data_IF_108541001003
#
_entry.id   IF_108541001003
#
_cell.length_a   1.000
_cell.length_b   1.000
_cell.length_c   1.000
_cell.angle_alpha   90.00
_cell.angle_beta   90.00
_cell.angle_gamma   90.00
#
_symmetry.space_group_name_H-M   'P 1'
#
loop_
_entity.id
_entity.type
_entity.pdbx_description
1 polymer ?
#
# COMPACT_ATOMS: atom_id res chain seq x y z
N UNK A 1 27.56 35.32 37.39
CA UNK A 1 26.56 34.57 37.06
C UNK A 1 25.43 34.22 35.97
N UNK A 2 25.77 33.56 34.77
CA UNK A 2 25.00 32.74 34.44
C UNK A 2 24.94 31.47 33.65
N UNK A 3 25.48 30.78 34.14
CA UNK A 3 25.94 29.84 33.00
C UNK A 3 24.94 29.20 32.22
N UNK A 4 25.47 28.93 31.02
CA UNK A 4 24.01 28.85 29.95
C UNK A 4 23.69 27.28 29.79
N UNK A 5 23.66 26.20 30.56
CA UNK A 5 23.87 25.02 31.04
C UNK A 5 23.53 24.26 29.42
N UNK A 6 24.78 23.86 28.78
CA UNK A 6 24.86 22.86 27.29
C UNK A 6 23.86 22.14 27.21
N UNK A 7 22.63 22.25 26.51
CA UNK A 7 21.72 20.96 26.09
C UNK A 7 22.84 20.52 24.44
N UNK A 8 23.62 19.65 25.37
CA UNK A 8 24.42 18.64 24.87
C UNK A 8 23.22 17.54 24.23
N UNK A 9 22.79 17.84 23.49
CA UNK A 9 21.73 16.78 22.50
C UNK A 9 22.58 15.59 22.07
N UNK A 10 22.46 14.44 23.27
CA UNK A 10 22.69 12.74 22.75
C UNK A 10 22.51 12.85 21.78
N UNK A 11 23.06 12.81 20.67
CA UNK A 11 22.81 12.40 19.16
C UNK A 11 22.97 11.00 18.96
N UNK A 12 21.95 10.15 19.68
CA UNK A 12 22.26 8.87 19.51
C UNK A 12 22.99 8.29 18.62
N UNK A 13 23.68 7.43 18.48
CA UNK A 13 25.16 6.69 17.65
C UNK A 13 24.13 6.43 16.40
N UNK A 14 24.20 7.69 15.05
CA UNK A 14 23.41 7.09 13.85
C UNK A 14 24.33 5.90 13.46
N UNK A 15 23.72 4.27 13.69
CA UNK A 15 24.63 3.21 13.33
C UNK A 15 24.94 3.35 11.50
N UNK A 16 26.02 3.63 10.99
CA UNK A 16 26.55 3.76 9.49
C UNK A 16 25.44 3.06 9.21
N UNK A 17 24.27 3.22 7.73
CA UNK A 17 22.96 3.27 6.91
C UNK A 17 23.93 2.51 6.08
N UNK A 18 24.57 1.07 6.46
CA UNK A 18 25.29 0.37 5.14
C UNK A 18 24.30 0.08 4.24
N UNK A 19 24.69 0.58 2.88
CA UNK A 19 23.87 1.49 1.98
C UNK A 19 22.83 0.75 1.61
N UNK A 20 22.03 1.98 1.20
CA UNK A 20 20.62 1.85 -0.22
C UNK A 20 19.62 1.14 1.09
N UNK A 21 19.53 0.91 2.17
CA UNK A 21 18.29 0.30 2.93
C UNK A 21 17.13 0.68 2.52
N UNK A 22 16.88 2.18 2.32
CA UNK A 22 15.42 2.71 1.48
C UNK A 22 15.39 3.18 0.66
N UNK A 23 16.04 2.36 -0.07
CA UNK A 23 15.63 2.19 -1.84
C UNK A 23 15.04 1.43 -2.21
N UNK A 24 14.45 0.18 -1.83
CA UNK A 24 13.95 -0.94 -1.69
C UNK A 24 12.39 0.42 -1.65
N UNK A 25 12.30 0.38 -0.68
CA UNK A 25 10.68 0.55 0.09
C UNK A 25 10.46 2.16 -0.75
N UNK A 26 11.22 2.70 -1.02
CA UNK A 26 11.08 3.92 -1.99
C UNK A 26 10.70 3.55 -3.34
N UNK A 27 11.60 2.72 -3.83
CA UNK A 27 10.52 2.17 -5.16
C UNK A 27 9.24 2.07 -5.23
N UNK A 28 9.02 0.98 -4.09
CA UNK A 28 7.62 0.29 -3.69
C UNK A 28 6.64 1.30 -3.71
N UNK A 29 6.84 2.65 -2.68
CA UNK A 29 6.04 3.76 -2.20
C UNK A 29 5.42 4.73 -3.96
N UNK A 30 6.98 4.94 -5.11
CA UNK A 30 6.65 5.98 -6.37
C UNK A 30 5.75 4.54 -6.98
N UNK A 31 6.39 3.15 -7.67
CA UNK A 31 5.52 2.63 -8.02
C UNK A 31 3.81 2.02 -7.19
N UNK A 32 3.24 2.55 -6.09
CA UNK A 32 1.85 2.22 -5.41
C UNK A 32 1.22 3.67 -5.53
N UNK A 33 2.31 4.99 -5.41
CA UNK A 33 1.76 6.24 -6.64
C UNK A 33 1.17 6.06 -7.16
N UNK A 34 1.64 5.49 -8.66
CA UNK A 34 1.18 5.56 -9.68
C UNK A 34 0.18 4.28 -10.18
N UNK A 35 0.33 3.57 -9.17
CA UNK A 35 -0.75 2.48 -9.15
C UNK A 35 -2.14 2.87 -8.63
N UNK A 36 -2.03 3.11 -7.35
CA UNK A 36 -3.07 3.94 -6.51
C UNK A 36 -4.37 4.61 -7.19
N UNK A 37 -4.16 5.55 -7.98
CA UNK A 37 -5.12 6.80 -8.78
C UNK A 37 -6.07 5.24 -9.66
N UNK A 38 -5.42 5.15 -10.62
CA UNK A 38 -6.11 4.13 -11.10
C UNK A 38 -7.22 3.22 -10.81
N UNK A 39 -6.67 2.32 -9.59
CA UNK A 39 -7.06 1.24 -8.69
C UNK A 39 -8.52 2.09 -8.00
N UNK A 40 -8.40 3.47 -7.24
CA UNK A 40 -9.25 4.05 -6.53
C UNK A 40 -10.18 4.25 -7.89
N UNK A 41 -9.72 5.13 -9.08
CA UNK A 41 -11.10 5.48 -10.05
C UNK A 41 -11.43 4.36 -10.84
N UNK A 42 -11.27 3.08 -10.53
CA UNK A 42 -11.69 1.50 -11.43
C UNK A 42 -12.86 1.08 -10.29
N UNK A 43 -12.18 0.94 -9.04
CA UNK A 43 -13.23 1.03 -7.62
C UNK A 43 -14.49 1.83 -7.38
N UNK A 44 -14.14 3.42 -7.84
CA UNK A 44 -15.16 4.00 -7.78
C UNK A 44 -16.16 3.56 -9.45
N UNK A 45 -16.00 3.69 -10.05
CA UNK A 45 -16.51 3.28 -11.46
C UNK A 45 -17.16 1.77 -11.02
N UNK A 46 -16.80 0.46 -10.37
CA UNK A 46 -17.33 -0.66 -10.41
C UNK A 46 -17.83 -0.41 -9.61
N UNK A 47 -17.89 0.62 -7.98
CA UNK A 47 -19.38 0.73 -7.37
C UNK A 47 -20.58 1.30 -7.68
N UNK A 48 -19.76 2.48 -8.47
CA UNK A 48 -21.32 2.93 -9.31
C UNK A 48 -21.79 1.70 -10.51
N UNK A 49 -21.07 0.98 -11.31
CA UNK A 49 -21.93 0.22 -12.11
C UNK A 49 -23.22 -0.68 -11.58
N UNK A 50 -22.24 -1.38 -9.72
CA UNK A 50 -23.52 -2.22 -9.25
C UNK A 50 -24.64 -1.47 -8.03
N UNK A 51 -24.38 -0.63 -8.01
CA UNK A 51 -25.31 0.74 -7.38
C UNK A 51 -26.81 0.39 -7.16
N UNK A 52 -27.05 0.54 -9.46
CA UNK A 52 -28.57 -0.01 -8.92
C UNK A 52 -29.16 -1.19 -8.49
N UNK A 53 -28.21 -2.33 -8.09
CA UNK A 53 -28.51 -3.41 -8.17
C UNK A 53 -28.94 -3.85 -5.84
N UNK A 54 -28.17 -2.40 -5.46
CA UNK A 54 -27.89 -2.40 -3.99
C UNK A 54 -28.95 -2.69 -3.19
N UNK A 55 -30.52 -2.71 -4.16
CA UNK A 55 -31.76 -2.50 -3.15
C UNK A 55 -32.52 -3.92 -3.84
N UNK A 56 -32.12 -4.95 -5.00
CA UNK A 56 -32.44 -5.83 -5.32
C UNK A 56 -31.76 -7.35 -4.48
N UNK A 57 -32.85 -7.81 -3.85
CA UNK A 57 -32.41 -9.26 -3.32
C UNK A 57 -31.76 -10.33 -4.69
N UNK A 58 -32.01 -10.09 -5.74
CA UNK A 58 -32.11 -10.58 -7.05
C UNK A 58 -30.78 -10.50 -7.76
N UNK A 59 -30.19 -9.63 -7.32
CA UNK A 59 -28.71 -9.25 -7.89
C UNK A 59 -27.80 -10.27 -7.42
N UNK A 60 -26.84 -11.01 -8.74
CA UNK A 60 -25.60 -12.09 -8.16
C UNK A 60 -24.58 -11.11 -7.25
N UNK A 61 -24.16 -11.61 -6.04
CA UNK A 61 -23.73 -11.06 -5.76
C UNK A 61 -22.13 -11.12 -6.86
N UNK A 62 -21.22 -9.49 -6.20
CA UNK A 62 -20.06 -9.38 -6.99
C UNK A 62 -18.47 -9.66 -6.20
N UNK A 63 -18.42 -10.95 -6.22
CA UNK A 63 -17.33 -11.20 -4.82
C UNK A 63 -16.08 -10.28 -5.70
N UNK A 64 -15.43 -9.93 -6.81
CA UNK A 64 -14.49 -9.11 -7.03
C UNK A 64 -14.26 -7.81 -6.24
N UNK A 65 -15.76 -7.76 -6.08
CA UNK A 65 -15.40 -5.97 -4.99
C UNK A 65 -15.26 -5.85 -3.50
N UNK A 66 -15.41 -6.98 -2.94
CA UNK A 66 -15.07 -7.66 -1.67
C UNK A 66 -13.34 -7.58 -1.73
N UNK A 67 -12.66 -8.28 -2.87
CA UNK A 67 -11.62 -8.77 -2.72
C UNK A 67 -10.82 -7.47 -3.03
N UNK A 68 -11.19 -6.59 -4.09
CA UNK A 68 -10.61 -5.10 -4.38
C UNK A 68 -10.28 -4.60 -2.96
N UNK A 69 -11.44 -4.52 -2.37
CA UNK A 69 -11.72 -3.43 -1.01
C UNK A 69 -10.45 -4.24 0.06
N UNK A 70 -10.42 -4.83 0.36
CA UNK A 70 -9.23 -6.11 0.99
C UNK A 70 -7.77 -5.43 0.56
N UNK A 71 -7.77 -5.78 -0.63
CA UNK A 71 -6.62 -5.44 -1.48
C UNK A 71 -6.26 -3.84 -1.38
N UNK A 72 -7.08 -3.29 -1.33
CA UNK A 72 -6.30 -1.73 -1.51
C UNK A 72 -6.03 -1.46 0.18
N UNK A 73 -6.97 -2.45 1.25
CA UNK A 73 -6.72 -1.85 2.78
C UNK A 73 -5.38 -2.51 3.05
N UNK A 74 -5.27 -3.92 2.26
CA UNK A 74 -4.10 -4.52 2.56
C UNK A 74 -2.53 -3.33 1.83
N UNK A 75 -3.05 -3.25 0.77
CA UNK A 75 -1.69 -2.18 0.38
C UNK A 75 -1.46 -1.00 1.36
N UNK A 76 -2.94 -0.60 1.78
CA UNK A 76 -2.37 0.73 2.24
C UNK A 76 -1.88 0.61 3.67
N UNK A 77 -2.07 -0.46 4.15
CA UNK A 77 -1.26 -0.97 5.58
C UNK A 77 0.18 -1.56 5.30
N UNK A 78 0.21 -2.12 4.27
CA UNK A 78 1.25 -2.46 3.92
C UNK A 78 2.63 -1.26 3.32
N UNK A 79 1.96 -0.08 2.99
CA UNK A 79 2.56 0.77 2.68
C UNK A 79 3.00 1.76 3.62
N UNK A 80 1.97 1.54 5.27
CA UNK A 80 2.51 2.21 5.91
C UNK A 80 3.38 1.55 6.78
N UNK A 81 3.55 0.43 6.67
CA UNK A 81 4.14 -0.66 7.98
C UNK A 81 5.25 -1.20 6.83
N UNK A 82 5.73 -0.86 5.41
CA UNK A 82 6.97 -1.04 4.86
C UNK A 82 8.57 -1.12 5.16
N UNK A 83 8.07 0.57 5.78
CA UNK A 83 9.56 1.34 6.45
C UNK A 83 9.46 1.03 7.61
N UNK A 84 9.04 0.95 8.67
CA UNK A 84 9.10 -0.17 9.84
C UNK A 84 9.60 -1.33 9.66
N UNK A 85 9.14 -2.23 9.22
CA UNK A 85 9.39 -3.46 8.37
C UNK A 85 10.73 -3.83 7.83
N UNK A 86 10.92 -3.04 6.83
CA UNK A 86 12.28 -2.97 6.48
C UNK A 86 13.05 -2.48 7.39
N UNK A 87 13.11 -1.69 8.08
CA UNK A 87 14.01 -1.53 9.16
C UNK A 87 14.70 -2.29 9.93
N UNK A 88 13.51 -3.32 10.05
CA UNK A 88 13.83 -4.63 11.59
C UNK A 88 13.97 -5.78 10.66
N UNK A 89 14.25 -5.69 8.88
CA UNK A 89 14.00 -7.18 8.74
C UNK A 89 15.32 -7.15 7.15
N UNK A 90 16.25 -6.65 7.12
CA UNK A 90 17.03 -6.61 6.76
C UNK A 90 16.96 -7.60 5.53
N UNK A 91 17.07 -8.85 5.82
CA UNK A 91 17.15 -10.06 4.51
C UNK A 91 15.76 -10.30 4.06
N UNK A 92 14.59 -9.73 4.36
CA UNK A 92 13.56 -9.76 3.76
C UNK A 92 12.70 -8.22 3.40
N UNK A 93 13.88 -7.35 3.08
CA UNK A 93 13.40 -6.26 2.55
C UNK A 93 12.73 -5.81 1.34
N UNK A 94 13.75 -6.72 0.44
CA UNK A 94 12.85 -6.46 -0.86
C UNK A 94 11.56 -7.44 -0.89
N UNK A 95 11.51 -8.67 -0.20
CA UNK A 95 9.98 -9.13 -0.27
C UNK A 95 9.11 -8.10 0.24
N UNK A 96 9.32 -7.65 1.37
CA UNK A 96 8.38 -6.64 1.73
C UNK A 96 8.21 -5.76 1.71
N UNK A 97 8.93 -5.22 0.82
CA UNK A 97 8.66 -3.48 -0.06
C UNK A 97 7.94 -4.02 -1.85
N UNK A 98 7.59 -5.57 -1.72
CA UNK A 98 6.51 -5.86 -3.04
C UNK A 98 5.70 -5.93 -2.42
N UNK A 99 5.06 -6.33 -1.55
CA UNK A 99 3.66 -6.39 -1.13
C UNK A 99 3.04 -5.35 -1.53
N UNK A 100 2.96 -4.33 -0.91
CA UNK A 100 1.85 -3.10 -1.49
C UNK A 100 1.61 -3.25 -3.26
N UNK A 101 2.89 -3.47 -3.99
CA UNK A 101 2.96 -3.74 -5.57
C UNK A 101 2.10 -4.54 -5.42
N UNK A 102 2.26 -5.67 -5.14
CA UNK A 102 1.66 -7.23 -5.09
C UNK A 102 -0.07 -7.04 -5.05
N UNK A 103 -0.18 -6.10 -3.95
CA UNK A 103 -1.84 -6.12 -3.94
C UNK A 103 -2.40 -5.32 -4.53
N UNK A 104 -1.86 -4.11 -5.40
CA UNK A 104 -2.37 -2.92 -6.12
C UNK A 104 -2.55 -4.06 -7.52
N UNK A 105 -1.21 -4.76 -7.53
CA UNK A 105 -1.80 -4.98 -9.06
C UNK A 105 -2.92 -6.43 -8.93
N UNK A 106 -3.30 -7.08 -7.75
CA UNK A 106 -4.09 -8.23 -7.76
C UNK A 106 -5.71 -7.32 -7.61
N UNK A 107 -5.64 -6.28 -7.35
CA UNK A 107 -6.63 -5.01 -7.18
C UNK A 107 -7.41 -4.88 -8.56
N UNK A 108 -6.12 -4.16 -9.42
CA UNK A 108 -6.39 -3.84 -10.89
C UNK A 108 -6.43 -5.75 -11.71
N UNK A 109 -6.23 -6.43 -11.31
CA UNK A 109 -6.73 -7.74 -12.08
C UNK A 109 -7.71 -8.18 -11.92
N UNK A 110 -8.29 -8.22 -10.56
CA UNK A 110 -9.89 -8.34 -10.18
C UNK A 110 -10.91 -7.56 -11.10
N UNK A 111 -10.28 -6.26 -10.81
CA UNK A 111 -11.15 -5.22 -11.48
C UNK A 111 -11.33 -5.74 -13.05
N UNK A 112 -10.28 -5.74 -13.43
CA UNK A 112 -9.98 -5.99 -15.10
C UNK A 112 -10.68 -7.06 -15.79
N UNK A 113 -10.14 -8.50 -14.77
CA UNK A 113 -10.87 -9.66 -15.06
C UNK A 113 -12.95 -10.11 -14.92
N UNK A 114 -13.03 -8.96 -14.44
CA UNK A 114 -14.49 -8.87 -14.38
C UNK A 114 -15.04 -8.06 -15.57
N UNK A 115 -14.46 -6.90 -15.65
CA UNK A 115 -14.68 -6.17 -17.06
C UNK A 115 -14.66 -7.27 -18.48
N UNK A 116 -13.45 -7.99 -18.56
CA UNK A 116 -13.61 -8.51 -19.52
C UNK A 116 -14.26 -9.69 -19.92
N UNK A 117 -15.25 -10.21 -18.70
CA UNK A 117 -16.39 -11.26 -18.83
C UNK A 117 -17.86 -10.64 -19.11
N UNK A 118 -18.26 -9.74 -19.29
CA UNK A 118 -19.38 -9.01 -19.89
C UNK A 118 -19.03 -8.56 -21.22
#
# INVERSE_FOLDING_TARGET
>A
MSESESARTTAAPARPARGRWWLAPLVSTATALILLPPAVVLRGLGEMATDPCAYSDRCPAVPYLAVATLALIAAQVALVFQWPAARLFPRARVAISLIPVAALLVELVAVLSAGAAT
#
